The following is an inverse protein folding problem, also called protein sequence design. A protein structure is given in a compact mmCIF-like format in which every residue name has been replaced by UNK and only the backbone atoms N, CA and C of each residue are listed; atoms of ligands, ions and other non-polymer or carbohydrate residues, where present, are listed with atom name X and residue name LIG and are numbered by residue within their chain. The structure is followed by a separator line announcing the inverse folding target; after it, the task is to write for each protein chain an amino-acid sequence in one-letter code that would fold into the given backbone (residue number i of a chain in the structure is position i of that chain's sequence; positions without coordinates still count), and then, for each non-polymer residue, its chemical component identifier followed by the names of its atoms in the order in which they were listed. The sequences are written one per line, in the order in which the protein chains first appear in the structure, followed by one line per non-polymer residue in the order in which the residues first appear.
data_IF_288954732810
#
_entry.id   IF_288954732810
#
_cell.length_a   1.000
_cell.length_b   1.000
_cell.length_c   1.000
_cell.angle_alpha   90.00
_cell.angle_beta   90.00
_cell.angle_gamma   90.00
#
_symmetry.space_group_name_H-M   'P 1'
#
loop_
_entity.id
_entity.type
_entity.pdbx_description
1 polymer ?
#
# COMPACT_ATOMS: atom_id res chain seq x y z
N UNK A 1 -11.57 1.72 -3.07
CA UNK A 1 -12.56 1.40 -4.11
C UNK A 1 -12.41 -0.53 -3.95
N UNK A 2 -13.83 -0.89 -3.90
CA UNK A 2 -14.13 -2.47 -3.57
C UNK A 2 -13.43 -2.84 -4.25
N UNK A 3 -13.24 -2.71 -5.77
CA UNK A 3 -12.80 -3.68 -6.94
C UNK A 3 -11.55 -4.02 -6.75
N UNK A 4 -10.44 -2.97 -6.49
CA UNK A 4 -9.47 -3.76 -6.20
C UNK A 4 -8.95 -4.37 -5.38
N UNK A 5 -9.91 -4.29 -4.01
CA UNK A 5 -9.82 -5.29 -2.76
C UNK A 5 -10.22 -6.76 -3.18
N UNK A 6 -11.69 -6.14 -3.71
CA UNK A 6 -12.02 -8.02 -4.07
C UNK A 6 -11.06 -8.54 -5.01
N UNK A 7 -10.45 -7.87 -5.92
CA UNK A 7 -9.54 -8.51 -6.77
C UNK A 7 -8.32 -9.47 -6.09
N UNK A 8 -7.52 -8.74 -5.10
CA UNK A 8 -6.60 -8.70 -4.15
C UNK A 8 -7.25 -10.24 -3.05
N UNK A 9 -8.25 -10.05 -3.19
CA UNK A 9 -8.89 -11.32 -2.09
C UNK A 9 -8.60 -12.52 -2.76
N UNK A 10 -9.49 -12.47 -4.01
CA UNK A 10 -9.71 -13.49 -4.63
C UNK A 10 -8.38 -14.05 -4.93
N UNK A 11 -7.49 -13.21 -5.40
CA UNK A 11 -5.76 -13.65 -5.54
C UNK A 11 -5.34 -14.70 -4.50
N UNK A 12 -5.69 -13.77 -3.27
CA UNK A 12 -4.95 -14.60 -2.50
C UNK A 12 -5.67 -16.24 -1.85
N UNK A 13 -7.24 -15.82 -1.86
CA UNK A 13 -7.97 -17.44 -1.49
C UNK A 13 -7.45 -18.45 -2.59
N UNK A 14 -7.43 -17.99 -3.98
CA UNK A 14 -7.13 -18.70 -5.06
C UNK A 14 -6.10 -18.97 -5.80
N UNK A 15 -4.68 -18.82 -5.47
CA UNK A 15 -3.09 -18.03 -5.52
C UNK A 15 -3.03 -18.76 -6.74
N UNK A 16 -2.92 -17.95 -8.22
CA UNK A 16 -2.18 -18.33 -9.29
C UNK A 16 -1.59 -17.43 -9.95
N UNK A 17 -1.05 -17.44 -11.09
CA UNK A 17 -0.29 -16.43 -11.20
C UNK A 17 -1.25 -15.20 -12.22
N UNK A 18 -2.34 -15.51 -12.88
CA UNK A 18 -3.46 -14.80 -13.49
C UNK A 18 -4.08 -14.31 -12.69
N UNK A 19 -4.87 -14.56 -11.69
CA UNK A 19 -5.37 -13.85 -10.70
C UNK A 19 -4.32 -13.30 -9.98
N UNK A 20 -3.26 -13.21 -9.42
CA UNK A 20 -2.19 -12.51 -8.52
C UNK A 20 -2.10 -11.15 -9.68
N UNK A 21 -1.55 -11.81 -11.18
CA UNK A 21 -1.41 -10.41 -12.10
C UNK A 21 -2.38 -9.42 -12.08
N UNK A 22 -3.50 -10.18 -12.14
CA UNK A 22 -4.88 -9.29 -12.29
C UNK A 22 -5.12 -8.15 -11.25
N UNK A 23 -5.29 -9.16 -10.05
CA UNK A 23 -5.15 -7.99 -8.71
C UNK A 23 -3.72 -6.89 -8.24
N UNK A 24 -2.87 -7.22 -8.97
CA UNK A 24 -1.74 -6.14 -8.83
C UNK A 24 -2.34 -5.37 -9.81
N UNK A 25 -2.05 -5.59 -10.92
CA UNK A 25 -2.54 -4.40 -12.33
C UNK A 25 -4.15 -3.79 -11.95
N UNK A 26 -4.71 -3.88 -10.92
CA UNK A 26 -6.00 -3.51 -10.87
C UNK A 26 -5.27 -2.93 -9.50
N UNK A 27 -4.84 -2.64 -8.69
CA UNK A 27 -4.13 -2.17 -7.55
C UNK A 27 -2.83 -0.87 -7.70
N UNK A 28 -2.38 -1.14 -8.85
CA UNK A 28 -0.94 -0.33 -9.37
C UNK A 28 -1.90 1.19 -9.65
N UNK A 29 -2.47 1.29 -10.41
CA UNK A 29 -3.02 2.58 -10.83
C UNK A 29 -2.41 3.52 -11.63
N UNK A 30 -1.34 2.81 -12.06
CA UNK A 30 -0.25 3.71 -12.98
C UNK A 30 -0.44 3.05 -14.46
N UNK A 31 -0.76 1.88 -14.51
CA UNK A 31 -0.92 1.56 -15.77
C UNK A 31 0.85 0.62 -16.63
N UNK A 32 1.62 0.32 -15.22
CA UNK A 32 3.04 -0.06 -15.28
C UNK A 32 2.72 -1.68 -15.06
N UNK A 33 3.58 -2.53 -16.03
CA UNK A 33 3.63 -4.18 -16.22
C UNK A 33 4.57 -3.92 -14.53
N UNK A 34 3.89 -5.04 -13.73
CA UNK A 34 4.53 -5.49 -12.41
C UNK A 34 5.44 -6.87 -13.13
N UNK A 35 6.58 -6.71 -12.03
CA UNK A 35 7.49 -7.43 -12.45
C UNK A 35 6.85 -9.37 -12.14
N UNK A 36 7.14 -10.33 -13.17
CA UNK A 36 6.78 -11.55 -12.86
C UNK A 36 7.24 -11.90 -11.28
N UNK A 37 8.28 -11.75 -10.34
CA UNK A 37 9.23 -11.96 -9.20
C UNK A 37 8.07 -11.53 -8.40
N UNK A 38 7.61 -10.55 -8.17
CA UNK A 38 6.68 -10.02 -7.28
C UNK A 38 5.48 -10.71 -7.74
N UNK A 39 4.81 -11.00 -8.93
CA UNK A 39 3.81 -12.26 -9.22
C UNK A 39 3.79 -13.69 -8.20
N UNK A 40 5.27 -14.04 -8.85
CA UNK A 40 5.06 -15.26 -8.31
C UNK A 40 5.70 -15.45 -6.82
N UNK A 41 6.13 -14.57 -6.21
CA UNK A 41 6.53 -14.32 -4.84
C UNK A 41 5.30 -14.54 -4.42
N UNK A 42 4.38 -13.44 -4.46
CA UNK A 42 3.21 -13.84 -4.16
C UNK A 42 2.29 -15.03 -4.00
N UNK A 43 2.08 -15.60 -5.34
CA UNK A 43 1.53 -16.80 -5.34
C UNK A 43 2.25 -18.43 -4.57
N UNK A 44 3.15 -17.87 -4.52
CA UNK A 44 4.27 -19.01 -3.99
C UNK A 44 4.36 -18.62 -2.04
N UNK A 45 3.89 -17.40 -1.69
CA UNK A 45 3.81 -17.43 -0.37
C UNK A 45 2.13 -17.87 -0.04
N UNK A 46 0.92 -17.61 -0.83
CA UNK A 46 -0.40 -17.63 -0.72
C UNK A 46 -0.17 -19.23 -0.69
N UNK A 47 0.35 -20.41 -0.89
CA UNK A 47 0.30 -21.50 -0.98
C UNK A 47 1.03 -22.48 0.10
N UNK A 48 1.69 -21.60 0.86
CA UNK A 48 2.63 -22.14 2.04
C UNK A 48 0.91 -22.17 3.07
N UNK A 49 1.36 -23.34 3.70
CA UNK A 49 0.79 -23.45 4.91
C UNK A 49 0.27 -21.94 5.94
N UNK A 50 -1.08 -22.02 6.03
CA UNK A 50 -2.03 -20.76 6.83
C UNK A 50 -1.67 -19.51 6.94
N UNK A 51 -1.55 -19.59 5.03
CA UNK A 51 -1.01 -18.13 4.55
C UNK A 51 -2.36 -17.30 4.29
N UNK A 52 -3.05 -18.45 3.98
CA UNK A 52 -4.73 -18.03 3.95
C UNK A 52 -5.39 -17.10 5.34
N UNK A 53 -5.02 -17.91 6.14
CA UNK A 53 -6.14 -17.95 7.35
C UNK A 53 -5.22 -16.53 7.91
N UNK A 54 -3.97 -16.18 7.88
CA UNK A 54 -3.20 -15.17 8.36
C UNK A 54 -3.72 -13.62 7.29
N UNK A 55 -3.26 -13.99 6.33
CA UNK A 55 -4.12 -12.83 5.27
C UNK A 55 -5.66 -12.45 5.84
N UNK A 56 -6.79 -13.77 5.97
CA UNK A 56 -7.84 -13.23 6.19
C UNK A 56 -8.32 -12.41 8.10
N UNK A 57 -7.36 -13.37 8.30
CA UNK A 57 -6.92 -12.66 9.88
C UNK A 57 -6.47 -11.08 9.81
N UNK A 58 -5.87 -11.08 8.78
CA UNK A 58 -5.44 -9.44 8.78
C UNK A 58 -6.56 -8.58 7.98
N UNK A 59 -6.73 -8.74 7.41
CA UNK A 59 -7.92 -8.30 6.64
C UNK A 59 -9.08 -7.63 7.69
N UNK A 60 -9.74 -8.76 8.58
CA UNK A 60 -10.49 -9.18 9.58
C UNK A 60 -10.37 -7.95 10.65
N UNK A 61 -8.73 -7.65 11.01
CA UNK A 61 -8.19 -7.38 12.29
C UNK A 61 -8.53 -5.34 11.42
N UNK A 62 -8.69 -5.23 10.23
CA UNK A 62 -8.79 -3.68 9.87
C UNK A 62 -9.92 -3.07 10.08
N UNK A 63 -11.24 -4.20 10.37
CA UNK A 63 -12.56 -3.51 10.73
C UNK A 63 -12.57 -2.64 11.68
N UNK A 64 -11.21 -2.69 12.69
CA UNK A 64 -11.53 -2.17 14.19
C UNK A 64 -10.26 -0.77 14.48
N UNK A 65 -9.87 -0.37 12.93
CA UNK A 65 -9.08 0.67 12.68
C UNK A 65 -9.42 2.18 13.09
N UNK A 66 -10.69 2.29 13.41
CA UNK A 66 -11.00 3.89 14.26
C UNK A 66 -10.46 4.23 15.09
N UNK A 67 -9.76 3.25 15.90
CA UNK A 67 -8.78 3.66 16.30
C UNK A 67 -7.63 3.93 16.74
N UNK A 68 -6.82 4.39 15.24
CA UNK A 68 -5.77 4.26 14.97
C UNK A 68 -5.52 5.84 14.63
N UNK A 69 -6.78 6.49 13.84
CA UNK A 69 -6.68 7.30 13.09
C UNK A 69 -6.53 8.54 14.16
N UNK A 70 -7.06 8.34 15.50
CA UNK A 70 -7.89 9.02 16.68
C UNK A 70 -6.12 9.16 17.57
N UNK A 71 -5.65 8.61 17.03
CA UNK A 71 -4.09 8.57 17.65
C UNK A 71 -3.10 9.02 17.11
N UNK A 72 -3.25 9.88 16.00
CA UNK A 72 -2.37 10.22 14.84
C UNK A 72 -1.55 11.37 15.57
N UNK A 73 -2.58 12.42 16.53
CA UNK A 73 -1.78 13.44 17.10
C UNK A 73 -1.36 13.38 18.12
N UNK A 74 -0.76 12.20 18.85
CA UNK A 74 -0.06 11.39 20.04
C UNK A 74 1.37 11.22 19.12
N UNK A 75 1.37 10.93 17.63
CA UNK A 75 3.11 11.00 16.78
C UNK A 75 3.71 12.12 17.25
N UNK A 76 4.53 12.69 17.74
CA UNK A 76 5.18 13.54 17.79
C UNK A 76 7.39 13.18 17.10
N UNK A 77 7.07 12.18 16.44
CA UNK A 77 8.66 12.22 15.71
C UNK A 77 8.14 12.73 14.80
N UNK A 78 9.68 13.36 14.07
CA UNK A 78 9.65 13.58 12.49
C UNK A 78 8.83 12.58 11.64
N UNK A 79 7.34 12.89 10.47
CA UNK A 79 7.09 11.70 9.87
C UNK A 79 6.97 11.75 8.44
N UNK A 80 6.93 11.41 7.52
CA UNK A 80 7.10 11.31 6.09
C UNK A 80 6.04 10.16 5.69
N UNK A 81 5.07 10.91 5.41
CA UNK A 81 3.87 10.08 4.37
C UNK A 81 4.34 10.79 2.85
N UNK A 82 4.00 9.23 2.14
CA UNK A 82 3.94 8.68 0.82
C UNK A 82 2.94 8.32 0.16
N UNK A 83 2.53 8.70 -0.77
CA UNK A 83 1.23 8.79 -1.37
C UNK A 83 1.17 8.26 -2.97
N UNK A 84 0.63 7.50 -3.43
CA UNK A 84 0.31 7.57 -5.00
C UNK A 84 -0.60 8.23 -5.29
N UNK A 85 -0.09 9.49 -6.48
CA UNK A 85 -1.48 10.50 -6.73
C UNK A 85 -2.76 9.17 -7.85
N UNK A 86 -2.41 8.20 -7.91
CA UNK A 86 -3.33 7.47 -8.75
C UNK A 86 -3.97 6.14 -8.12
N UNK A 87 -3.99 5.99 -6.58
CA UNK A 87 -3.94 4.90 -5.46
C UNK A 87 -5.34 4.69 -5.85
N UNK A 88 -6.15 3.30 -6.71
CA UNK A 88 -7.25 2.98 -6.86
C UNK A 88 -7.63 1.87 -5.86
N UNK A 89 -6.66 1.91 -4.36
CA UNK A 89 -7.11 1.07 -3.48
C UNK A 89 -7.63 2.45 -2.35
N UNK A 90 -7.14 3.26 -1.97
CA UNK A 90 -7.09 3.93 -1.07
C UNK A 90 -6.88 5.71 -1.66
N UNK A 91 -7.75 6.28 -1.90
CA UNK A 91 -7.48 7.29 -2.37
C UNK A 91 -6.68 8.37 -1.63
N UNK A 92 -6.29 9.24 -2.32
CA UNK A 92 -4.89 10.17 -1.90
C UNK A 92 -5.97 10.96 -0.74
N UNK A 93 -6.65 11.33 -0.82
CA UNK A 93 -7.35 12.76 -0.09
C UNK A 93 -7.20 12.12 1.21
N UNK A 94 -7.13 10.83 1.72
CA UNK A 94 -6.96 9.92 3.42
C UNK A 94 -5.42 10.69 3.53
N UNK A 95 -4.88 10.83 2.52
CA UNK A 95 -3.30 11.82 3.07
C UNK A 95 -3.66 12.62 4.05
N UNK A 96 -4.61 13.36 3.97
CA UNK A 96 -4.99 14.87 4.43
C UNK A 96 -5.21 14.61 5.93
N UNK A 97 -5.87 13.67 6.35
CA UNK A 97 -6.32 13.03 7.64
C UNK A 97 -4.64 13.13 8.42
N UNK A 98 -3.45 12.50 7.82
CA UNK A 98 -2.38 12.26 8.47
C UNK A 98 -1.47 13.94 8.69
N UNK A 99 -1.62 14.23 7.24
CA UNK A 99 -1.02 15.52 7.20
C UNK A 99 -1.50 16.74 8.33
N UNK A 100 -2.50 16.66 8.45
CA UNK A 100 -3.60 17.80 9.56
C UNK A 100 -3.13 16.98 11.02
N UNK A 101 -3.44 15.95 11.51
CA UNK A 101 -3.27 15.26 12.71
C UNK A 101 -1.89 15.27 13.31
N UNK A 102 -0.65 14.86 12.44
CA UNK A 102 0.93 14.71 12.96
C UNK A 102 1.40 16.02 12.96
N UNK A 103 1.62 16.59 14.19
CA UNK A 103 2.47 17.99 14.13
C UNK A 103 3.42 17.88 13.20
N UNK A 104 4.54 17.04 12.71
CA UNK A 104 5.68 17.42 12.18
C UNK A 104 5.39 16.50 11.29
N UNK A 105 4.96 16.41 10.35
CA UNK A 105 4.30 15.86 9.05
C UNK A 105 5.12 15.95 7.87
N UNK A 106 5.44 15.32 6.62
CA UNK A 106 5.93 15.95 5.59
C UNK A 106 4.96 15.35 4.88
N UNK A 107 4.41 15.72 3.61
CA UNK A 107 3.63 14.92 2.15
C UNK A 107 4.59 14.95 1.17
N UNK A 108 4.34 13.70 0.73
CA UNK A 108 5.56 13.54 -0.57
C UNK A 108 4.32 12.44 -1.65
N UNK A 109 3.70 13.25 -2.83
CA UNK A 109 3.16 12.39 -3.15
C UNK A 109 4.02 12.13 -4.82
N UNK A 110 3.93 10.59 -4.95
CA UNK A 110 4.53 9.64 -5.98
C UNK A 110 3.53 10.14 -7.26
N UNK A 111 3.82 10.73 -8.46
CA UNK A 111 2.96 11.18 -9.89
C UNK A 111 3.03 9.70 -10.34
N UNK A 112 2.27 9.74 -10.98
CA UNK A 112 1.52 8.09 -11.53
C UNK A 112 1.64 7.22 -11.01
N UNK A 113 1.84 7.01 -9.70
CA UNK A 113 1.47 6.22 -8.94
C UNK A 113 0.42 5.18 -8.66
N UNK A 114 0.44 4.62 -8.09
CA UNK A 114 -0.78 3.94 -7.57
C UNK A 114 -0.82 3.60 -5.95
N UNK A 115 -1.36 1.88 -5.78
CA UNK A 115 -1.31 1.48 -4.17
C UNK A 115 0.19 1.22 -3.90
N UNK A 116 1.26 0.90 -4.36
CA UNK A 116 2.88 0.41 -4.29
C UNK A 116 3.79 1.33 -5.18
N UNK A 117 3.78 2.23 -4.40
CA UNK A 117 5.02 3.27 -5.32
C UNK A 117 6.12 3.09 -5.04
N UNK A 118 6.40 2.18 -3.85
CA UNK A 118 7.88 1.49 -3.48
C UNK A 118 8.23 1.10 -4.76
N UNK A 119 7.32 -0.16 -5.50
CA UNK A 119 7.75 -0.96 -6.65
C UNK A 119 8.04 -0.24 -8.18
N UNK A 120 7.13 0.78 -7.81
CA UNK A 120 6.85 1.11 -9.58
C UNK A 120 7.77 2.36 -9.65
N UNK A 121 8.10 3.35 -8.53
CA UNK A 121 9.01 3.80 -8.52
C UNK A 121 10.58 3.97 -7.56
N UNK A 122 11.27 2.70 -7.51
CA UNK A 122 11.91 2.46 -6.45
C UNK A 122 13.63 3.57 -6.50
N UNK A 123 13.55 3.87 -7.37
CA UNK A 123 14.28 4.84 -6.95
C UNK A 123 13.84 6.63 -6.33
N UNK A 124 12.56 6.48 -7.35
CA UNK A 124 12.27 7.91 -6.55
C UNK A 124 11.84 7.92 -4.88
N UNK A 125 11.35 7.08 -4.94
CA UNK A 125 10.88 6.41 -3.47
C UNK A 125 12.20 6.37 -2.48
N UNK A 126 13.30 6.43 -2.63
CA UNK A 126 14.10 5.81 -1.59
C UNK A 126 15.17 6.93 -1.63
N UNK A 127 14.40 7.58 -2.83
CA UNK A 127 15.68 9.18 -2.57
C UNK A 127 14.66 9.99 -1.98
N UNK A 128 13.48 10.33 -1.68
CA UNK A 128 12.83 10.76 -1.40
C UNK A 128 12.68 10.32 0.02
N UNK A 129 12.80 8.57 0.82
CA UNK A 129 12.59 8.45 2.16
C UNK A 129 14.65 9.21 2.41
N UNK A 130 15.58 9.12 1.89
CA UNK A 130 16.97 9.24 2.20
C UNK A 130 16.90 10.87 2.44
N UNK A 131 16.54 11.69 1.72
CA UNK A 131 16.40 13.04 2.13
C UNK A 131 15.61 13.18 3.30
N UNK A 132 14.58 12.59 3.35
CA UNK A 132 13.83 13.11 4.78
C UNK A 132 14.55 12.70 5.54
N UNK A 133 15.42 11.21 6.13
CA UNK A 133 16.12 10.84 6.71
C UNK A 133 17.42 11.84 7.27
N UNK A 134 18.21 12.57 6.23
CA UNK A 134 18.93 13.55 6.15
C UNK A 134 18.12 14.42 6.86
N UNK A 135 17.09 15.05 6.57
CA UNK A 135 16.84 16.41 6.84
C UNK A 135 15.34 16.08 7.60
N UNK A 136 15.10 15.41 8.53
CA UNK A 136 14.18 15.30 9.14
C UNK A 136 13.23 16.54 10.25
#
# INVERSE_FOLDING_TARGET
STFALDAYIMAALYPNQQSAKNAFETMDGSGKKIPMTIIDGFVTRMKLPNAKFAFMSTLLGLKNCDLITKKLENISSSTLVIWGSNDPVIPITFADDFVSSIINCRFHEMPNCGHTPYVQEPELFASTVLNFLNNP
#
